data_IF_062216072007
#
_entry.id   IF_062216072007
#
_cell.length_a   1.000
_cell.length_b   1.000
_cell.length_c   1.000
_cell.angle_alpha   90.00
_cell.angle_beta   90.00
_cell.angle_gamma   90.00
#
_symmetry.space_group_name_H-M   'P 1'
#
loop_
_entity.id
_entity.type
_entity.pdbx_description
1 polymer ?
#
# COMPACT_ATOMS: atom_id res chain seq x y z
N UNK A 1 7.93 -9.88 -30.71
CA UNK A 1 6.57 -10.38 -30.83
C UNK A 1 7.63 -11.85 -29.69
N UNK A 2 6.93 -11.86 -28.39
CA UNK A 2 7.85 -12.64 -27.20
C UNK A 2 7.43 -14.44 -27.56
N UNK A 3 7.79 -15.18 -27.36
CA UNK A 3 7.70 -16.44 -27.25
C UNK A 3 6.77 -16.66 -25.81
N UNK A 4 5.74 -17.08 -26.71
CA UNK A 4 4.44 -17.17 -25.26
C UNK A 4 3.88 -18.83 -25.82
N UNK A 5 3.91 -19.47 -24.44
CA UNK A 5 3.02 -20.73 -24.94
C UNK A 5 1.82 -20.48 -24.84
N UNK A 6 0.83 -21.36 -25.37
CA UNK A 6 -0.71 -21.30 -25.25
C UNK A 6 -0.57 -22.15 -23.76
N UNK A 7 -2.15 -22.04 -22.84
CA UNK A 7 -2.67 -23.50 -22.23
C UNK A 7 -3.01 -24.82 -22.81
N UNK A 8 -2.64 -25.79 -22.58
CA UNK A 8 -2.91 -27.15 -23.30
C UNK A 8 -4.12 -27.13 -22.45
N UNK A 9 -5.39 -27.10 -22.96
CA UNK A 9 -6.72 -27.54 -22.75
C UNK A 9 -6.82 -28.84 -22.76
N UNK A 10 -5.93 -29.73 -23.61
CA UNK A 10 -6.04 -31.54 -23.13
C UNK A 10 -6.03 -31.79 -22.17
N UNK A 11 -4.81 -31.41 -21.43
CA UNK A 11 -4.58 -31.80 -19.76
C UNK A 11 -5.70 -32.07 -19.39
N UNK A 12 -6.06 -33.12 -18.08
CA UNK A 12 -6.90 -32.94 -16.95
C UNK A 12 -6.56 -32.54 -16.29
N UNK A 13 -5.14 -32.19 -15.65
CA UNK A 13 -4.76 -31.65 -14.21
C UNK A 13 -4.73 -29.90 -14.30
N UNK A 14 -3.99 -29.54 -15.46
CA UNK A 14 -4.36 -28.19 -15.74
C UNK A 14 -5.87 -27.68 -16.26
N UNK A 15 -6.77 -28.16 -16.42
CA UNK A 15 -8.34 -28.46 -16.47
C UNK A 15 -8.74 -27.92 -15.04
N UNK A 16 -8.56 -29.14 -14.22
CA UNK A 16 -8.74 -28.95 -12.95
C UNK A 16 -8.50 -27.65 -11.90
N UNK A 17 -7.31 -27.53 -12.37
CA UNK A 17 -6.58 -26.34 -11.44
C UNK A 17 -7.05 -24.79 -11.58
N UNK A 18 -7.66 -25.17 -13.26
CA UNK A 18 -8.03 -23.48 -13.58
C UNK A 18 -9.77 -23.62 -13.15
N UNK A 19 -10.53 -24.25 -13.24
CA UNK A 19 -11.43 -24.83 -12.41
C UNK A 19 -11.38 -23.95 -11.04
N UNK A 20 -10.70 -24.30 -10.54
CA UNK A 20 -10.49 -23.93 -9.08
C UNK A 20 -9.53 -22.45 -8.92
N UNK A 21 -9.15 -21.75 -10.32
CA UNK A 21 -9.00 -20.31 -10.04
C UNK A 21 -7.57 -20.29 -10.10
N UNK A 22 -6.67 -21.67 -10.49
CA UNK A 22 -5.24 -21.98 -9.99
C UNK A 22 -4.29 -22.52 -11.32
N UNK A 23 -3.47 -22.34 -11.57
CA UNK A 23 -2.73 -22.96 -12.93
C UNK A 23 -2.61 -22.16 -13.77
N UNK A 24 -2.88 -20.42 -13.26
CA UNK A 24 -2.70 -19.47 -14.72
C UNK A 24 -1.07 -19.79 -15.10
N UNK A 25 0.14 -20.16 -14.12
CA UNK A 25 1.30 -19.81 -14.65
C UNK A 25 1.76 -21.28 -15.17
N UNK A 26 0.75 -21.80 -15.94
CA UNK A 26 1.13 -23.15 -16.99
C UNK A 26 1.73 -22.69 -18.36
N UNK A 27 1.05 -21.49 -18.76
CA UNK A 27 0.96 -20.68 -20.09
C UNK A 27 1.67 -19.22 -19.81
N UNK A 28 2.06 -18.77 -20.93
CA UNK A 28 2.47 -17.81 -21.23
C UNK A 28 3.80 -17.45 -21.47
N UNK A 29 4.91 -16.52 -21.07
CA UNK A 29 6.13 -16.17 -21.22
C UNK A 29 6.88 -17.35 -20.30
N UNK A 30 8.10 -17.97 -20.78
CA UNK A 30 8.96 -18.53 -19.50
C UNK A 30 9.86 -17.31 -18.55
N UNK A 31 9.03 -17.80 -17.46
CA UNK A 31 9.70 -16.91 -16.04
C UNK A 31 11.49 -16.72 -16.44
N UNK A 32 11.29 -18.50 -15.98
CA UNK A 32 13.11 -18.54 -16.68
C UNK A 32 13.32 -18.65 -17.94
N UNK A 33 14.27 -18.15 -18.29
CA UNK A 33 15.31 -16.92 -18.33
C UNK A 33 14.90 -15.63 -18.15
N UNK A 34 13.70 -15.24 -19.04
CA UNK A 34 13.40 -13.87 -19.65
C UNK A 34 12.75 -12.75 -18.46
N UNK A 35 11.83 -13.48 -17.59
CA UNK A 35 11.76 -12.24 -16.36
C UNK A 35 12.71 -12.73 -15.32
N UNK A 36 12.95 -13.85 -14.98
CA UNK A 36 13.92 -13.90 -13.37
C UNK A 36 15.10 -13.68 -13.60
N UNK A 37 15.56 -14.14 -14.66
CA UNK A 37 17.03 -13.55 -15.35
C UNK A 37 17.32 -12.25 -15.49
N UNK A 38 16.27 -11.66 -16.29
CA UNK A 38 16.67 -10.58 -16.97
C UNK A 38 16.19 -9.17 -16.62
N UNK A 39 14.74 -9.36 -16.50
CA UNK A 39 13.49 -7.87 -15.87
C UNK A 39 13.95 -8.07 -14.09
N UNK A 40 14.24 -8.92 -13.59
CA UNK A 40 14.39 -9.11 -12.41
C UNK A 40 15.50 -8.21 -11.82
N UNK A 41 16.40 -8.74 -11.72
CA UNK A 41 17.88 -7.75 -11.52
C UNK A 41 17.92 -6.15 -12.54
N UNK A 42 17.37 -5.80 -13.28
CA UNK A 42 16.74 -4.60 -13.94
C UNK A 42 15.79 -3.79 -12.79
N UNK A 43 14.86 -4.49 -12.56
CA UNK A 43 14.55 -3.72 -11.68
C UNK A 43 14.65 -3.36 -9.87
N UNK A 44 15.32 -4.55 -9.76
CA UNK A 44 16.32 -4.55 -8.60
C UNK A 44 17.53 -3.60 -8.59
N UNK A 45 18.45 -3.44 -9.27
CA UNK A 45 19.20 -2.63 -9.67
C UNK A 45 18.92 -0.93 -9.62
N UNK A 46 17.30 -0.85 -10.76
CA UNK A 46 16.64 0.71 -10.80
C UNK A 46 16.94 0.72 -9.66
N UNK A 47 15.68 0.41 -8.94
CA UNK A 47 15.30 0.64 -7.15
C UNK A 47 16.63 1.43 -6.52
N UNK A 48 17.18 0.11 -6.06
CA UNK A 48 18.57 0.23 -5.55
C UNK A 48 19.16 1.68 -6.06
N UNK A 49 19.30 1.97 -7.39
CA UNK A 49 19.92 3.00 -7.74
C UNK A 49 19.55 4.28 -7.85
N UNK A 50 17.20 4.20 -7.28
CA UNK A 50 16.76 5.67 -6.93
C UNK A 50 17.19 5.87 -5.72
N UNK A 51 17.43 4.63 -5.03
CA UNK A 51 17.06 4.59 -3.15
C UNK A 51 18.62 5.25 -2.78
N UNK A 52 19.90 4.74 -3.50
CA UNK A 52 21.24 5.73 -3.20
C UNK A 52 21.12 6.82 -3.47
N UNK A 53 20.65 7.36 -5.34
CA UNK A 53 20.75 8.03 -5.73
C UNK A 53 20.14 9.31 -4.61
N UNK A 54 18.78 9.12 -4.07
CA UNK A 54 18.22 10.16 -3.11
C UNK A 54 18.69 10.05 -1.78
N UNK A 55 19.78 8.87 -1.41
CA UNK A 55 20.05 9.00 0.07
C UNK A 55 21.74 9.86 0.21
N UNK A 56 22.39 10.00 -1.72
CA UNK A 56 23.77 11.15 -1.56
C UNK A 56 23.21 12.12 -1.99
N UNK A 57 22.23 12.15 -2.43
CA UNK A 57 21.37 13.69 -2.81
C UNK A 57 20.93 14.51 -1.51
N UNK A 58 20.65 13.58 -0.97
CA UNK A 58 19.47 14.64 0.15
C UNK A 58 19.47 13.57 1.85
N UNK A 59 21.35 13.65 1.87
CA UNK A 59 21.85 12.69 3.38
C UNK A 59 20.82 13.12 4.75
N UNK A 60 20.39 12.06 5.42
CA UNK A 60 19.47 12.07 6.27
C UNK A 60 20.10 13.22 7.49
N UNK A 61 19.41 14.16 8.23
CA UNK A 61 19.93 15.48 8.93
C UNK A 61 20.24 14.17 10.49
N UNK A 62 20.97 14.58 11.44
CA UNK A 62 20.91 14.06 12.48
C UNK A 62 20.13 15.47 13.65
N UNK A 63 18.82 14.59 14.33
CA UNK A 63 18.79 15.82 15.25
C UNK A 63 19.34 15.64 16.93
N UNK A 64 18.87 16.87 17.43
CA UNK A 64 19.51 16.70 19.05
C UNK A 64 19.02 15.51 20.00
N UNK A 65 20.12 15.25 20.48
CA UNK A 65 20.05 14.64 21.58
C UNK A 65 18.94 14.60 22.33
N UNK A 66 17.99 13.21 22.89
CA UNK A 66 16.45 13.40 23.54
C UNK A 66 17.04 14.11 24.83
N UNK A 67 15.98 14.75 25.11
CA UNK A 67 15.63 15.71 26.10
C UNK A 67 14.28 15.41 26.94
N UNK A 68 14.08 14.57 28.18
CA UNK A 68 13.16 13.95 28.65
C UNK A 68 12.21 15.75 29.09
N UNK A 69 12.32 16.91 29.17
CA UNK A 69 12.45 17.93 30.04
C UNK A 69 11.98 19.36 28.68
N UNK A 70 12.24 19.08 27.58
CA UNK A 70 11.93 19.61 26.79
C UNK A 70 11.31 19.54 25.35
N UNK A 71 10.04 19.81 25.01
CA UNK A 71 9.52 18.92 23.99
C UNK A 71 9.55 20.02 23.04
N UNK A 72 9.67 19.50 21.75
CA UNK A 72 10.08 20.40 20.17
C UNK A 72 8.61 20.91 19.79
N UNK A 73 8.92 21.80 19.16
CA UNK A 73 7.47 22.66 18.81
C UNK A 73 6.94 21.76 17.76
N UNK A 74 7.80 20.95 17.19
CA UNK A 74 7.34 20.22 15.66
C UNK A 74 7.48 18.72 16.08
N UNK A 75 6.63 17.69 16.69
CA UNK A 75 6.39 16.38 17.11
C UNK A 75 5.68 16.02 15.93
N UNK A 76 6.07 15.66 14.80
CA UNK A 76 5.22 14.93 13.84
C UNK A 76 6.01 13.73 13.58
N UNK A 77 5.00 12.52 13.33
CA UNK A 77 5.45 11.39 13.03
C UNK A 77 6.18 11.05 11.70
N UNK A 78 6.37 9.49 11.45
CA UNK A 78 6.86 9.05 10.01
C UNK A 78 5.26 9.70 8.91
N UNK A 79 5.20 10.05 7.75
CA UNK A 79 4.49 10.55 6.40
C UNK A 79 3.41 9.36 6.52
N UNK A 80 3.95 8.39 6.52
CA UNK A 80 2.43 7.10 6.24
C UNK A 80 1.70 6.78 7.61
N UNK A 81 2.07 7.37 8.64
CA UNK A 81 1.54 7.33 10.28
C UNK A 81 0.77 8.58 9.90
N UNK A 82 0.92 9.81 9.23
CA UNK A 82 0.02 11.33 9.42
C UNK A 82 -1.90 11.02 9.24
N UNK A 83 -2.53 9.63 8.66
CA UNK A 83 -3.86 9.97 8.47
C UNK A 83 -4.06 9.44 10.09
N UNK A 84 -3.72 8.64 10.63
CA UNK A 84 -3.67 7.93 11.95
C UNK A 84 -3.35 8.86 13.13
N UNK A 85 -2.29 9.44 12.95
CA UNK A 85 -2.31 10.48 13.56
C UNK A 85 -2.96 11.46 13.71
N UNK A 86 -3.44 11.77 12.68
CA UNK A 86 -4.89 12.93 12.48
C UNK A 86 -5.96 12.41 12.90
N UNK A 87 -6.42 11.25 13.06
CA UNK A 87 -7.57 9.98 13.57
C UNK A 87 -7.45 10.57 15.68
N UNK A 88 -6.23 10.40 15.91
CA UNK A 88 -5.73 10.16 17.13
C UNK A 88 -6.30 11.72 18.29
N UNK A 89 -5.85 12.97 17.21
CA UNK A 89 -5.70 14.35 17.83
C UNK A 89 -7.01 14.73 17.48
N UNK A 90 -7.65 14.39 16.37
CA UNK A 90 -9.22 15.06 16.27
C UNK A 90 -10.49 14.47 16.98
N UNK A 91 -10.46 13.35 17.92
CA UNK A 91 -11.67 12.53 18.02
C UNK A 91 -11.24 12.75 19.57
N UNK A 92 -12.17 13.49 20.38
CA UNK A 92 -12.52 14.05 22.07
C UNK A 92 -12.23 12.87 22.43
N UNK A 93 -12.85 11.73 22.71
CA UNK A 93 -12.61 10.37 23.43
C UNK A 93 -11.29 9.57 23.16
N UNK A 94 -10.47 9.57 23.51
CA UNK A 94 -8.93 8.63 23.75
C UNK A 94 -9.34 7.08 22.95
N UNK A 95 -10.62 6.25 23.68
CA UNK A 95 -10.87 4.87 23.90
C UNK A 95 -11.57 5.13 21.95
N UNK A 96 -12.04 5.77 21.58
CA UNK A 96 -12.88 5.73 20.49
C UNK A 96 -11.38 6.26 19.61
N UNK A 97 -10.59 6.53 20.08
CA UNK A 97 -9.52 7.45 18.79
C UNK A 97 -8.33 6.22 18.29
N UNK A 98 -8.13 5.09 19.55
CA UNK A 98 -7.83 3.63 19.84
C UNK A 98 -8.33 3.07 19.00
N UNK A 99 -9.65 2.99 18.85
CA UNK A 99 -10.21 1.72 18.36
C UNK A 99 -10.34 1.72 16.66
N UNK A 100 -10.31 3.19 16.35
CA UNK A 100 -10.25 3.81 14.94
C UNK A 100 -8.95 3.27 14.78
N UNK A 101 -7.82 3.49 14.98
CA UNK A 101 -6.50 3.22 14.97
C UNK A 101 -6.27 1.76 14.53
N UNK A 102 -7.32 0.73 15.32
CA UNK A 102 -7.05 -0.60 15.43
C UNK A 102 -8.18 -0.92 14.47
N UNK A 103 -9.19 -0.74 14.16
CA UNK A 103 -10.24 -0.76 12.75
C UNK A 103 -9.59 -0.69 11.65
N UNK A 104 -8.47 0.05 11.43
CA UNK A 104 -8.11 0.07 9.98
C UNK A 104 -7.19 -1.12 9.33
N UNK A 105 -6.21 -1.90 10.17
CA UNK A 105 -5.64 -3.00 9.84
C UNK A 105 -6.38 -3.91 9.77
N UNK A 106 -7.54 -4.26 10.60
CA UNK A 106 -8.39 -5.26 11.02
C UNK A 106 -9.41 -5.09 10.47
N UNK A 107 -10.41 -3.64 9.80
CA UNK A 107 -10.96 -3.76 7.79
C UNK A 107 -10.49 -4.28 7.25
N UNK A 108 -9.08 -3.63 6.76
CA UNK A 108 -8.48 -4.79 5.45
C UNK A 108 -8.28 -5.84 5.43
N UNK A 109 -8.42 -6.81 6.93
CA UNK A 109 -8.21 -7.79 6.85
C UNK A 109 -9.50 -8.89 6.75
N UNK A 110 -10.65 -8.19 6.69
CA UNK A 110 -11.86 -8.31 6.64
C UNK A 110 -12.49 -8.19 4.58
N UNK A 111 -11.51 -7.37 4.59
CA UNK A 111 -11.85 -7.44 2.71
C UNK A 111 -12.23 -8.45 2.05
N UNK A 112 -11.25 -9.44 2.28
CA UNK A 112 -11.21 -10.79 1.17
C UNK A 112 -12.52 -12.06 1.37
N UNK A 113 -12.67 -11.61 2.69
CA UNK A 113 -14.43 -12.15 3.34
C UNK A 113 -15.83 -11.22 3.20
N UNK A 114 -15.67 -10.08 3.39
CA UNK A 114 -16.36 -9.13 2.59
C UNK A 114 -16.98 -9.40 1.02
N UNK A 115 -15.94 -9.12 0.71
CA UNK A 115 -16.02 -9.42 -1.17
C UNK A 115 -15.99 -11.23 -1.69
N UNK A 116 -16.13 -11.59 -0.88
CA UNK A 116 -16.06 -13.28 -1.78
C UNK A 116 -17.99 -13.08 -2.28
N UNK A 117 -18.68 -12.10 -2.19
CA UNK A 117 -19.67 -12.25 -2.76
C UNK A 117 -19.49 -12.38 -4.46
N UNK A 118 -19.12 -11.74 -4.74
CA UNK A 118 -18.73 -11.94 -6.44
C UNK A 118 -17.49 -12.45 -6.47
N UNK A 119 -17.12 -13.16 -8.02
CA UNK A 119 -15.84 -13.83 -8.36
C UNK A 119 -15.44 -12.99 -8.86
N UNK A 120 -16.06 -11.45 -9.85
CA UNK A 120 -15.40 -10.93 -10.50
C UNK A 120 -14.23 -10.25 -10.15
N UNK A 121 -12.92 -10.01 -11.14
CA UNK A 121 -11.57 -9.38 -10.71
C UNK A 121 -11.46 -8.10 -11.14
N UNK A 122 -12.05 -7.80 -12.23
CA UNK A 122 -11.96 -6.54 -13.31
C UNK A 122 -12.73 -5.28 -12.33
N UNK A 123 -12.17 -4.03 -11.87
CA UNK A 123 -12.77 -3.35 -11.55
C UNK A 123 -13.90 -2.68 -11.74
N UNK A 124 -14.01 -2.12 -12.89
CA UNK A 124 -15.28 -2.19 -13.76
C UNK A 124 -16.52 -2.76 -13.45
N UNK A 125 -16.13 -4.44 -13.18
CA UNK A 125 -17.39 -4.91 -12.53
C UNK A 125 -17.68 -5.29 -11.29
N UNK A 126 -17.22 -4.17 -10.50
CA UNK A 126 -17.26 -4.41 -9.06
C UNK A 126 -17.68 -2.43 -8.72
N UNK A 127 -18.39 -1.92 -9.70
CA UNK A 127 -18.58 -0.46 -9.04
C UNK A 127 -18.51 -0.33 -8.00
N UNK A 128 -19.37 -1.02 -6.91
CA UNK A 128 -19.16 -0.58 -5.38
C UNK A 128 -18.24 -0.52 -4.58
N UNK A 129 -17.42 -1.72 -4.41
CA UNK A 129 -16.40 -1.93 -4.11
C UNK A 129 -15.18 -0.94 -4.82
N UNK A 130 -14.89 -0.80 -5.95
CA UNK A 130 -14.24 0.00 -6.59
C UNK A 130 -14.19 1.85 -6.03
N UNK A 131 -15.55 1.84 -5.80
CA UNK A 131 -16.39 3.59 -5.52
C UNK A 131 -15.77 3.27 -3.64
N UNK A 132 -16.22 2.57 -2.65
CA UNK A 132 -15.35 2.61 -1.31
C UNK A 132 -13.87 2.68 -1.28
N UNK A 133 -13.27 1.90 -1.99
CA UNK A 133 -11.69 1.99 -2.21
C UNK A 133 -11.21 3.87 -2.67
N UNK A 134 -11.56 4.34 -3.45
CA UNK A 134 -11.82 5.64 -4.08
C UNK A 134 -11.73 6.34 -3.11
N UNK A 135 -13.27 6.23 -2.46
CA UNK A 135 -13.60 7.62 -1.36
C UNK A 135 -12.50 7.38 -0.29
N UNK A 136 -12.39 5.06 0.54
CA UNK A 136 -11.32 5.21 1.57
C UNK A 136 -10.26 6.05 1.15
N UNK A 137 -9.55 5.98 0.23
CA UNK A 137 -8.32 6.51 -0.56
C UNK A 137 -8.09 7.66 -0.63
N UNK A 138 -9.41 8.89 -0.98
CA UNK A 138 -9.35 9.95 -1.00
C UNK A 138 -9.64 10.63 0.85
N UNK A 139 -10.09 9.76 1.48
CA UNK A 139 -10.20 10.30 3.09
C UNK A 139 -9.07 10.01 3.68
N UNK A 140 -8.13 8.87 3.08
CA UNK A 140 -6.65 8.67 4.03
C UNK A 140 -5.76 9.67 3.54
N UNK A 141 -5.57 9.69 2.44
CA UNK A 141 -4.90 11.33 1.61
C UNK A 141 -5.06 12.53 2.67
N UNK A 142 -6.63 12.79 1.77
CA UNK A 142 -6.78 13.89 2.98
C UNK A 142 -6.91 14.43 4.04
N UNK A 143 -6.88 13.12 5.35
CA UNK A 143 -6.33 13.29 6.81
C UNK A 143 -4.88 13.18 6.48
N UNK A 144 -3.80 12.90 5.21
CA UNK A 144 -2.74 13.39 5.71
C UNK A 144 -2.34 14.77 5.58
N UNK A 145 -3.06 14.92 4.36
CA UNK A 145 -2.92 16.79 4.04
C UNK A 145 -3.12 17.57 4.79
N UNK A 146 -4.57 17.18 5.56
CA UNK A 146 -4.77 17.76 6.57
C UNK A 146 -4.10 17.78 7.82
N UNK A 147 -3.19 16.87 8.04
CA UNK A 147 -2.58 16.78 9.25
C UNK A 147 -1.20 18.27 9.20
N UNK A 148 -0.55 18.07 7.81
CA UNK A 148 0.34 18.94 7.56
C UNK A 148 -0.35 20.39 7.91
N UNK A 149 -1.67 20.83 6.84
CA UNK A 149 -1.84 22.02 6.78
C UNK A 149 -2.83 22.15 8.23
N UNK A 150 -3.32 21.64 9.16
CA UNK A 150 -3.22 22.65 10.41
C UNK A 150 -1.82 22.25 11.34
N UNK A 151 -0.92 21.74 11.57
CA UNK A 151 0.19 22.05 11.72
C UNK A 151 1.04 23.46 11.51
N UNK A 152 0.73 23.77 9.76
CA UNK A 152 1.52 24.50 9.58
C UNK A 152 0.91 26.27 10.39
N UNK A 153 -0.61 25.99 10.57
CA UNK A 153 -1.52 27.31 10.67
C UNK A 153 -0.62 27.38 12.12
N UNK A 154 -1.00 26.39 13.15
CA UNK A 154 -0.95 26.77 14.44
C UNK A 154 0.73 26.87 14.74
N UNK A 155 1.98 26.95 14.16
CA UNK A 155 3.08 27.55 14.42
C UNK A 155 3.53 28.87 13.76
N UNK A 156 2.52 29.56 12.58
CA UNK A 156 3.31 30.51 11.64
C UNK A 156 2.42 31.47 12.56
N UNK A 157 1.60 31.67 13.66
CA UNK A 157 0.92 32.68 14.26
C UNK A 157 1.11 33.16 15.59
#
# INVERSE_FOLDING_TARGET
MSVTKKPDLTDPVLKEKLAKGMGHNYYGEPAWPNDLLYIFPVVILGTFACVIGLSVLDPAAIGEPANPFATPLEILPEWYFYPVFQLLRTVPNKLLGVLLMGAVPVGLLFVPFVENINKFQNPFRRPIATALFLVGTLVAVWLGILYQIIFIFKFNI
#
